data_IF_377907134331
#
_entry.id   IF_377907134331
#
_cell.length_a   1.000
_cell.length_b   1.000
_cell.length_c   1.000
_cell.angle_alpha   90.00
_cell.angle_beta   90.00
_cell.angle_gamma   90.00
#
_symmetry.space_group_name_H-M   'P 1'
#
loop_
_entity.id
_entity.type
_entity.pdbx_description
1 polymer ?
#
# COMPACT_ATOMS: atom_id res chain seq x y z
N UNK A 1 0.04 -46.77 -41.53
CA UNK A 1 -0.79 -45.23 -41.18
C UNK A 1 0.19 -44.23 -41.37
N UNK A 2 0.44 -43.73 -42.83
CA UNK A 2 1.23 -42.52 -42.54
C UNK A 2 1.18 -40.75 -42.31
N UNK A 3 2.18 -40.38 -41.19
CA UNK A 3 1.83 -39.55 -40.60
C UNK A 3 1.96 -38.12 -41.46
N UNK A 4 1.24 -37.40 -41.43
CA UNK A 4 1.22 -35.63 -42.45
C UNK A 4 1.82 -34.73 -41.29
N UNK A 5 3.28 -34.31 -41.40
CA UNK A 5 3.40 -33.06 -40.41
C UNK A 5 2.63 -31.77 -41.35
N UNK A 6 1.59 -31.60 -41.86
CA UNK A 6 1.04 -30.70 -41.98
C UNK A 6 -0.12 -30.01 -40.61
N UNK A 7 0.85 -28.78 -40.14
CA UNK A 7 0.08 -28.42 -38.81
C UNK A 7 -1.21 -27.38 -39.91
N UNK A 8 -2.05 -27.60 -39.42
CA UNK A 8 -3.09 -27.02 -40.10
C UNK A 8 -3.83 -25.80 -38.76
N UNK A 9 -3.35 -25.47 -37.84
CA UNK A 9 -3.40 -24.80 -36.62
C UNK A 9 -3.90 -23.10 -37.73
N UNK A 10 -5.46 -22.80 -38.08
CA UNK A 10 -5.73 -21.48 -38.31
C UNK A 10 -5.22 -20.26 -37.42
N UNK A 11 -4.39 -19.35 -37.68
CA UNK A 11 -3.99 -18.45 -36.64
C UNK A 11 -5.32 -18.21 -35.85
N UNK A 12 -4.84 -17.97 -34.66
CA UNK A 12 -6.10 -18.15 -33.75
C UNK A 12 -6.37 -16.40 -33.86
N UNK A 13 -6.98 -15.94 -34.56
CA UNK A 13 -7.78 -14.99 -34.12
C UNK A 13 -7.96 -14.77 -32.89
N UNK A 14 -7.00 -13.90 -32.46
CA UNK A 14 -7.32 -13.27 -30.78
C UNK A 14 -8.69 -12.76 -30.85
N UNK A 15 -9.88 -13.61 -30.55
CA UNK A 15 -11.14 -13.30 -30.29
C UNK A 15 -10.93 -12.25 -28.96
N UNK A 16 -11.42 -10.58 -29.14
CA UNK A 16 -11.03 -10.13 -28.13
C UNK A 16 -11.83 -10.54 -26.99
N UNK A 17 -10.46 -10.85 -25.81
CA UNK A 17 -10.77 -11.74 -24.52
C UNK A 17 -11.91 -10.83 -23.90
N UNK A 18 -13.13 -11.16 -23.44
CA UNK A 18 -14.20 -11.00 -23.10
C UNK A 18 -14.07 -10.85 -21.29
N UNK A 19 -14.69 -9.73 -21.04
CA UNK A 19 -14.86 -9.21 -19.52
C UNK A 19 -13.60 -9.75 -18.39
N UNK A 20 -14.67 -11.40 -17.83
CA UNK A 20 -13.44 -11.32 -16.91
C UNK A 20 -12.53 -12.55 -16.57
N UNK A 21 -12.07 -12.65 -18.05
CA UNK A 21 -10.70 -13.17 -18.58
C UNK A 21 -9.71 -11.74 -18.20
N UNK A 22 -10.38 -10.74 -19.34
CA UNK A 22 -9.46 -9.77 -19.33
C UNK A 22 -8.64 -9.53 -17.81
N UNK A 23 -9.50 -9.24 -16.90
CA UNK A 23 -9.77 -8.46 -15.10
C UNK A 23 -8.12 -9.52 -14.98
N UNK A 24 -8.09 -11.00 -14.93
CA UNK A 24 -7.52 -12.25 -14.43
C UNK A 24 -6.11 -11.89 -15.01
N UNK A 25 -6.05 -11.93 -16.47
CA UNK A 25 -5.02 -12.02 -16.88
C UNK A 25 -3.89 -10.63 -16.84
N UNK A 26 -4.49 -9.75 -17.15
CA UNK A 26 -3.78 -8.04 -16.35
C UNK A 26 -3.35 -8.13 -15.06
N UNK A 27 -4.08 -8.65 -14.51
CA UNK A 27 -3.29 -8.88 -12.62
C UNK A 27 -2.66 -9.75 -12.68
N UNK A 28 -2.34 -10.95 -13.61
CA UNK A 28 -1.29 -11.82 -13.97
C UNK A 28 0.23 -10.54 -14.03
N UNK A 29 -0.32 -9.54 -15.46
CA UNK A 29 0.99 -8.76 -15.61
C UNK A 29 1.54 -7.71 -14.65
N UNK A 30 0.37 -7.57 -13.45
CA UNK A 30 0.57 -6.44 -12.81
C UNK A 30 1.21 -7.49 -11.66
N UNK A 31 1.28 -8.73 -11.12
CA UNK A 31 1.82 -9.28 -10.51
C UNK A 31 3.01 -9.59 -10.42
N UNK A 32 3.72 -9.78 -12.16
CA UNK A 32 4.56 -10.17 -12.63
C UNK A 32 5.51 -9.08 -12.66
N UNK A 33 4.94 -7.81 -12.86
CA UNK A 33 5.45 -6.34 -13.04
C UNK A 33 5.88 -5.79 -11.30
N UNK A 34 4.96 -6.13 -10.50
CA UNK A 34 5.07 -6.04 -9.05
C UNK A 34 6.28 -6.86 -8.55
N UNK A 35 6.91 -8.21 -8.81
CA UNK A 35 7.54 -8.67 -8.10
C UNK A 35 9.14 -8.71 -8.83
N UNK A 36 9.31 -8.18 -9.99
CA UNK A 36 10.29 -7.76 -10.76
C UNK A 36 10.68 -6.43 -10.52
N UNK A 37 9.54 -5.54 -10.79
CA UNK A 37 9.84 -4.09 -10.63
C UNK A 37 9.89 -3.07 -8.92
N UNK A 38 8.61 -3.50 -8.40
CA UNK A 38 8.11 -3.52 -7.09
C UNK A 38 7.35 -2.39 -7.68
N UNK A 39 6.91 -1.78 -8.80
CA UNK A 39 6.14 -0.78 -9.05
C UNK A 39 5.36 -1.23 -10.39
N UNK A 40 4.25 -1.29 -10.81
CA UNK A 40 3.67 -1.24 -12.03
C UNK A 40 2.57 0.19 -12.56
N UNK A 41 3.17 0.93 -13.62
CA UNK A 41 2.80 1.95 -14.01
C UNK A 41 1.49 1.35 -14.88
N UNK A 42 0.74 2.41 -15.06
CA UNK A 42 -0.46 2.51 -16.18
C UNK A 42 -0.25 2.37 -17.42
N UNK A 43 1.13 3.26 -17.82
CA UNK A 43 1.76 3.31 -19.35
C UNK A 43 2.52 1.79 -19.33
N UNK A 44 3.13 1.24 -18.55
CA UNK A 44 3.75 -0.23 -18.59
C UNK A 44 2.97 -1.58 -18.83
N UNK A 45 1.98 -1.35 -17.76
CA UNK A 45 -0.06 -2.16 -18.32
C UNK A 45 -0.19 -2.00 -19.57
N UNK A 46 -0.03 -0.95 -20.05
CA UNK A 46 -0.87 -0.57 -21.54
C UNK A 46 0.56 -1.47 -22.69
N UNK A 47 1.53 -0.84 -22.52
CA UNK A 47 2.82 -1.47 -23.12
C UNK A 47 3.04 -2.75 -23.33
N UNK A 48 2.61 -3.75 -22.24
CA UNK A 48 2.87 -5.20 -21.88
C UNK A 48 1.68 -5.87 -22.01
N UNK A 49 0.56 -5.05 -22.29
CA UNK A 49 -0.83 -5.68 -22.07
C UNK A 49 -0.92 -5.86 -24.23
N UNK A 50 -0.28 -4.69 -24.50
CA UNK A 50 -0.43 -4.65 -26.34
C UNK A 50 0.83 -5.82 -26.47
N UNK A 51 1.58 -5.85 -26.22
CA UNK A 51 2.69 -7.14 -26.75
C UNK A 51 2.59 -8.22 -26.71
N UNK A 52 2.05 -8.28 -25.06
CA UNK A 52 1.99 -10.15 -24.63
C UNK A 52 1.01 -10.36 -25.19
N UNK A 53 -0.81 -9.68 -25.43
CA UNK A 53 -1.73 -10.00 -25.31
C UNK A 53 -2.47 -9.63 -26.52
N UNK A 54 -1.95 -8.77 -27.47
CA UNK A 54 -2.39 -7.92 -28.70
C UNK A 54 -3.46 -7.00 -27.99
N UNK A 55 -3.67 -6.85 -26.72
CA UNK A 55 -4.26 -5.77 -26.39
C UNK A 55 -4.36 -4.64 -25.93
N UNK A 56 -4.66 -2.88 -26.69
CA UNK A 56 -5.19 -2.47 -26.99
C UNK A 56 -5.69 -1.42 -25.42
N UNK A 57 -5.15 -0.81 -24.75
CA UNK A 57 -6.23 -0.17 -23.26
C UNK A 57 -6.12 1.43 -23.34
N UNK A 58 -6.94 2.13 -23.03
CA UNK A 58 -6.76 3.66 -22.82
C UNK A 58 -6.24 3.23 -21.42
N UNK A 59 -5.53 4.73 -21.00
CA UNK A 59 -4.83 5.03 -19.97
C UNK A 59 -6.10 4.71 -18.17
N UNK A 60 -7.30 5.60 -18.55
CA UNK A 60 -8.26 4.44 -17.61
C UNK A 60 -8.29 3.52 -17.26
N UNK A 61 -8.19 2.18 -18.41
CA UNK A 61 -8.54 1.06 -18.38
C UNK A 61 -7.42 0.36 -17.50
N UNK A 62 -6.52 0.95 -18.51
CA UNK A 62 -4.48 0.12 -17.66
C UNK A 62 -4.94 0.89 -16.43
N UNK A 63 -4.74 1.75 -15.34
CA UNK A 63 -4.95 2.26 -14.58
C UNK A 63 -5.83 1.91 -13.26
N UNK A 64 -7.39 1.61 -14.14
CA UNK A 64 -8.05 0.66 -12.88
C UNK A 64 -7.52 -0.65 -13.35
N UNK A 65 -6.90 -1.35 -14.11
CA UNK A 65 -6.41 -2.38 -14.13
C UNK A 65 -5.13 -2.95 -12.98
N UNK A 66 -4.09 -1.72 -13.04
CA UNK A 66 -3.51 -2.05 -12.02
C UNK A 66 -3.95 -1.61 -10.79
N UNK A 67 -4.72 -0.83 -10.44
CA UNK A 67 -5.32 -0.75 -8.89
C UNK A 67 -5.71 -1.96 -8.77
N UNK A 68 -6.43 -2.79 -9.67
CA UNK A 68 -7.27 -3.93 -9.40
C UNK A 68 -6.38 -5.17 -9.00
N UNK A 69 -5.44 -5.02 -10.12
CA UNK A 69 -3.94 -6.02 -9.35
C UNK A 69 -3.06 -5.95 -8.38
N UNK A 70 -2.90 -4.69 -7.83
CA UNK A 70 -2.28 -4.73 -6.72
C UNK A 70 -3.69 -4.88 -5.54
N UNK A 71 -4.61 -4.64 -5.37
CA UNK A 71 -5.65 -4.91 -4.67
C UNK A 71 -5.75 -6.50 -4.53
N UNK A 72 -5.84 -7.43 -5.57
CA UNK A 72 -5.90 -9.09 -5.64
C UNK A 72 -4.64 -9.66 -5.42
N UNK A 73 -3.32 -9.08 -5.55
CA UNK A 73 -2.12 -9.32 -4.54
C UNK A 73 -2.00 -8.96 -3.13
N UNK A 74 -2.29 -7.54 -2.65
CA UNK A 74 -2.43 -7.35 -1.39
C UNK A 74 -3.26 -7.15 -0.60
N UNK A 75 -4.64 -7.18 -1.15
CA UNK A 75 -5.98 -7.26 -0.40
C UNK A 75 -6.13 -5.80 -0.95
N UNK A 76 -7.63 -5.04 0.18
CA UNK A 76 -8.49 -4.15 -0.03
C UNK A 76 -7.44 -3.28 1.25
N UNK A 77 -7.22 -2.03 0.80
CA UNK A 77 -6.88 -1.10 1.38
C UNK A 77 -8.06 -0.97 2.45
N UNK A 78 -9.04 -0.90 2.50
CA UNK A 78 -10.00 -0.77 3.27
C UNK A 78 -10.39 -1.58 4.92
N UNK A 79 -9.68 -2.95 4.20
CA UNK A 79 -9.56 -4.29 4.90
C UNK A 79 -8.69 -4.26 5.83
N UNK A 80 -7.28 -3.52 5.26
CA UNK A 80 -5.99 -3.70 6.23
C UNK A 80 -5.94 -2.54 7.05
N UNK A 81 -7.18 -1.47 7.13
CA UNK A 81 -7.47 -0.63 8.12
C UNK A 81 -7.96 -0.95 9.15
N UNK A 82 -9.06 -2.24 9.04
CA UNK A 82 -9.54 -2.99 9.85
C UNK A 82 -8.58 -3.29 10.78
N UNK A 83 -7.41 -3.99 10.46
CA UNK A 83 -6.53 -5.26 10.98
C UNK A 83 -5.59 -3.90 11.95
N UNK A 84 -5.83 -2.34 12.06
CA UNK A 84 -4.63 -1.82 12.47
C UNK A 84 -5.51 -1.86 14.04
N UNK A 85 -6.91 -1.71 14.20
CA UNK A 85 -6.99 -1.93 15.57
C UNK A 85 -6.87 -2.78 16.15
N UNK A 86 -6.63 -4.09 15.67
CA UNK A 86 -6.57 -5.44 16.40
C UNK A 86 -4.96 -5.43 16.53
N UNK A 87 -4.20 -4.86 15.51
CA UNK A 87 -2.80 -5.01 15.78
C UNK A 87 -2.43 -3.96 16.83
N UNK A 88 -3.17 -2.50 16.78
CA UNK A 88 -2.64 -1.98 17.99
C UNK A 88 -3.07 -2.19 19.16
N UNK A 89 -4.21 -2.75 19.73
CA UNK A 89 -4.39 -3.80 20.62
C UNK A 89 -3.42 -4.77 21.07
N UNK A 90 -3.15 -5.63 20.30
CA UNK A 90 -2.26 -6.77 20.52
C UNK A 90 -0.40 -5.83 20.51
N UNK A 91 -0.41 -4.94 20.47
CA UNK A 91 1.03 -4.01 20.48
C UNK A 91 1.09 -3.78 21.82
N UNK A 92 -0.06 -3.26 22.02
CA UNK A 92 -0.02 -2.41 23.58
C UNK A 92 0.08 -3.69 24.91
N UNK A 93 -0.65 -4.69 24.41
CA UNK A 93 -0.83 -5.65 24.90
C UNK A 93 0.78 -6.67 25.28
N UNK A 94 1.65 -7.03 23.93
CA UNK A 94 2.84 -7.27 23.98
C UNK A 94 4.49 -6.22 24.32
N UNK A 95 3.79 -5.19 23.76
CA UNK A 95 4.81 -3.81 24.70
C UNK A 95 4.66 -3.58 25.28
N UNK A 96 4.62 -3.37 26.77
CA UNK A 96 4.18 -2.43 28.14
C UNK A 96 4.73 -1.16 27.80
N UNK A 97 3.85 0.02 28.21
CA UNK A 97 4.29 1.46 28.22
C UNK A 97 3.94 1.84 26.31
N UNK A 98 3.66 1.17 25.49
CA UNK A 98 3.85 1.55 23.88
C UNK A 98 2.19 2.36 24.18
N UNK A 99 1.62 3.44 23.81
CA UNK A 99 0.50 4.13 23.36
C UNK A 99 0.21 3.82 21.69
N UNK A 100 -1.09 3.08 21.46
CA UNK A 100 -1.47 3.33 20.37
C UNK A 100 -3.09 3.16 20.06
N UNK A 101 -3.75 3.90 19.58
CA UNK A 101 -4.77 4.09 19.04
C UNK A 101 -5.08 4.21 17.60
N UNK A 102 -6.28 4.06 16.88
CA UNK A 102 -6.96 4.07 16.27
C UNK A 102 -8.36 4.24 16.10
N UNK A 103 -8.45 5.21 15.23
CA UNK A 103 -10.05 6.26 15.17
C UNK A 103 -10.66 6.07 13.98
N UNK A 104 -11.86 5.82 14.33
CA UNK A 104 -13.14 5.29 13.15
C UNK A 104 -14.11 6.46 13.34
N UNK A 105 -14.58 6.32 12.22
CA UNK A 105 -16.35 7.18 12.19
C UNK A 105 -17.35 6.09 12.55
N UNK A 106 -18.63 7.12 12.60
CA UNK A 106 -19.25 6.49 12.80
C UNK A 106 -20.19 5.29 12.09
N UNK A 107 -19.79 5.02 11.04
CA UNK A 107 -19.64 4.13 9.87
C UNK A 107 -18.31 3.17 9.98
N UNK A 108 -17.71 3.29 10.72
CA UNK A 108 -16.62 1.92 11.29
C UNK A 108 -15.25 2.50 10.24
N UNK A 109 -15.11 3.46 9.61
CA UNK A 109 -14.11 3.82 8.44
C UNK A 109 -13.22 4.71 9.13
N UNK A 110 -11.97 4.22 9.12
CA UNK A 110 -10.51 4.39 9.56
C UNK A 110 -10.55 6.16 9.13
N UNK A 111 -10.00 6.80 10.00
CA UNK A 111 -9.93 7.93 9.80
C UNK A 111 -8.56 8.56 10.45
N UNK A 112 -7.95 8.00 11.22
CA UNK A 112 -6.41 8.75 11.99
C UNK A 112 -5.93 7.24 13.24
N UNK A 113 -4.70 7.65 12.84
CA UNK A 113 -4.19 6.40 14.42
C UNK A 113 -2.70 6.95 14.11
N UNK A 114 -2.59 7.24 15.60
CA UNK A 114 -1.36 7.39 15.92
C UNK A 114 -0.78 6.02 17.15
N UNK A 115 0.35 5.77 17.40
CA UNK A 115 1.57 5.24 17.61
C UNK A 115 2.89 5.49 18.24
N UNK A 116 3.13 5.15 19.62
CA UNK A 116 4.61 5.51 19.93
C UNK A 116 4.56 4.49 20.69
N UNK A 117 5.81 4.02 20.62
CA UNK A 117 6.65 2.57 21.05
C UNK A 117 6.82 2.82 22.69
N UNK A 118 7.04 1.87 23.27
CA UNK A 118 7.13 2.14 24.81
C UNK A 118 8.51 2.37 24.69
N UNK A 119 9.11 1.51 24.40
CA UNK A 119 10.51 1.19 24.23
C UNK A 119 11.11 2.79 24.11
N UNK A 120 10.44 3.26 22.96
CA UNK A 120 10.99 4.71 22.18
C UNK A 120 10.79 5.66 23.04
N UNK A 121 9.53 5.88 23.60
CA UNK A 121 9.54 6.55 24.39
C UNK A 121 10.17 6.89 25.78
N UNK A 122 10.40 5.72 26.38
CA UNK A 122 11.40 5.62 27.03
C UNK A 122 12.90 6.00 26.94
N UNK A 123 14.08 5.57 26.16
CA UNK A 123 14.82 6.11 25.28
C UNK A 123 14.96 7.27 24.83
N UNK A 124 14.03 7.87 24.76
CA UNK A 124 13.92 9.17 24.47
C UNK A 124 13.97 10.04 25.66
N UNK A 125 13.42 9.52 26.82
CA UNK A 125 13.41 10.30 28.13
C UNK A 125 14.85 10.06 28.70
N UNK A 126 15.70 8.84 28.34
CA UNK A 126 16.49 8.61 29.46
C UNK A 126 17.87 8.48 28.64
N UNK A 127 18.30 8.64 27.03
CA UNK A 127 19.01 8.60 26.62
C UNK A 127 19.19 9.09 25.17
N UNK A 128 17.94 10.07 24.99
CA UNK A 128 18.16 10.86 23.31
C UNK A 128 18.44 11.96 23.71
N UNK A 129 18.54 12.91 23.31
CA UNK A 129 18.24 14.51 23.53
C UNK A 129 17.17 15.29 23.67
N UNK A 130 16.51 15.94 24.09
CA UNK A 130 15.29 17.02 24.46
C UNK A 130 15.03 16.99 23.09
N UNK A 131 15.06 16.93 21.88
CA UNK A 131 14.76 17.53 21.03
C UNK A 131 13.96 16.35 19.97
N UNK A 132 12.67 17.01 20.13
CA UNK A 132 12.03 15.89 18.42
C UNK A 132 11.71 17.16 17.47
N UNK A 133 11.93 16.20 16.23
CA UNK A 133 11.82 16.50 14.73
C UNK A 133 10.52 15.90 14.37
N UNK A 134 9.55 16.45 13.75
CA UNK A 134 8.34 15.57 12.99
C UNK A 134 8.51 16.64 11.86
N UNK A 135 8.19 15.14 11.06
CA UNK A 135 8.07 15.65 9.32
C UNK A 135 6.82 14.50 9.12
N UNK A 136 6.11 14.95 7.75
CA UNK A 136 4.79 14.89 7.29
C UNK A 136 5.30 14.20 5.34
N UNK A 137 4.64 13.12 5.52
CA UNK A 137 4.76 12.54 4.18
C UNK A 137 3.35 12.51 3.31
N UNK A 138 2.69 12.99 2.61
CA UNK A 138 1.54 12.70 1.79
C UNK A 138 0.88 11.02 1.57
N UNK A 139 0.19 10.76 1.91
CA UNK A 139 -0.32 8.88 1.34
C UNK A 139 -1.24 9.57 0.22
N UNK A 140 -0.51 8.48 -0.97
CA UNK A 140 -1.49 8.72 -2.11
C UNK A 140 -2.43 7.72 -2.61
N UNK A 141 -3.06 7.51 -1.14
CA UNK A 141 -3.83 5.92 -1.31
C UNK A 141 -5.45 6.24 -1.60
N UNK A 142 -6.21 5.30 -1.50
CA UNK A 142 -7.44 5.77 -1.59
C UNK A 142 -8.47 6.37 -0.51
N UNK A 143 -7.57 6.54 0.93
CA UNK A 143 -7.87 7.12 1.82
C UNK A 143 -7.09 8.51 2.06
N UNK A 144 -6.11 8.92 1.08
CA UNK A 144 -5.04 9.69 1.44
C UNK A 144 -4.23 9.99 3.06
N UNK A 145 -4.14 11.09 3.16
CA UNK A 145 -3.55 11.97 4.63
C UNK A 145 -2.10 11.49 4.45
N UNK A 146 -1.78 12.26 5.64
CA UNK A 146 -0.50 12.37 5.97
C UNK A 146 0.41 11.35 6.59
N UNK A 147 1.08 10.76 6.67
CA UNK A 147 2.26 10.20 7.52
C UNK A 147 2.88 10.95 8.04
N UNK A 148 2.87 11.17 9.93
CA UNK A 148 3.77 11.80 10.02
C UNK A 148 4.32 11.03 11.03
N UNK A 149 5.91 11.21 11.06
CA UNK A 149 6.80 10.92 12.04
C UNK A 149 7.61 11.40 12.93
N UNK A 150 7.44 10.88 14.04
CA UNK A 150 8.22 12.13 15.02
C UNK A 150 9.96 11.28 15.60
N UNK A 151 10.39 11.68 15.06
CA UNK A 151 12.03 11.09 15.61
C UNK A 151 12.65 12.16 16.37
N UNK A 152 13.53 11.12 17.54
CA UNK A 152 14.37 12.30 18.37
C UNK A 152 15.73 11.77 18.04
N UNK A 153 16.99 12.46 18.67
CA UNK A 153 18.17 12.47 18.40
C UNK A 153 18.90 11.69 19.67
N UNK A 154 19.64 10.88 18.70
CA UNK A 154 20.89 9.97 19.95
C UNK A 154 21.87 11.59 20.15
N UNK A 155 22.41 10.97 21.09
CA UNK A 155 23.82 11.19 21.52
C UNK A 155 24.91 11.32 20.21
N UNK A 156 24.65 10.38 19.71
CA UNK A 156 25.42 10.40 18.19
C UNK A 156 25.17 10.83 16.92
N UNK A 157 24.14 11.97 16.85
CA UNK A 157 23.46 12.54 16.06
C UNK A 157 22.72 11.58 15.09
N UNK A 158 22.43 10.08 15.51
CA UNK A 158 20.96 9.20 14.91
C UNK A 158 20.14 9.64 15.19
N UNK A 159 19.18 9.26 14.22
CA UNK A 159 17.71 9.65 14.29
C UNK A 159 16.98 8.52 14.97
N UNK A 160 16.09 9.10 15.69
CA UNK A 160 15.70 7.67 16.66
C UNK A 160 13.53 7.60 16.69
N UNK A 161 13.39 6.84 15.84
CA UNK A 161 11.63 7.32 15.47
C UNK A 161 10.57 6.80 16.89
N UNK A 162 10.30 7.70 17.47
CA UNK A 162 9.48 7.57 18.44
C UNK A 162 8.21 7.66 18.16
N UNK A 163 7.82 8.11 17.37
CA UNK A 163 6.04 7.85 17.28
C UNK A 163 5.55 8.11 15.88
N UNK A 164 4.42 7.56 15.40
CA UNK A 164 3.91 7.22 13.94
C UNK A 164 2.58 7.72 14.06
N UNK A 165 1.88 8.96 13.23
CA UNK A 165 0.66 9.13 12.93
C UNK A 165 0.22 9.14 11.52
N UNK A 166 -1.39 8.88 11.40
CA UNK A 166 -1.40 9.15 9.64
C UNK A 166 -3.36 9.79 10.22
N UNK A 167 -3.40 11.07 9.92
CA UNK A 167 -4.09 11.76 10.20
C UNK A 167 -4.51 12.21 8.49
N UNK A 168 -5.56 12.79 8.58
CA UNK A 168 -6.51 13.48 7.23
C UNK A 168 -5.37 14.27 6.81
N UNK A 169 -5.42 15.49 6.94
CA UNK A 169 -4.33 16.77 6.72
C UNK A 169 -3.25 17.57 7.75
N UNK A 170 -2.76 18.13 7.74
CA UNK A 170 -2.26 18.90 8.43
C UNK A 170 -2.97 20.20 9.24
N UNK A 171 -3.82 19.68 9.61
CA UNK A 171 -4.74 20.97 10.37
C UNK A 171 -4.61 20.86 11.85
N UNK A 172 -4.82 21.77 12.38
CA UNK A 172 -4.67 21.89 13.66
C UNK A 172 -5.25 20.76 14.54
N UNK A 173 -6.41 20.59 14.25
CA UNK A 173 -7.04 19.58 15.17
C UNK A 173 -6.88 17.94 15.50
N UNK A 174 -5.69 17.69 14.86
CA UNK A 174 -5.92 16.23 14.85
C UNK A 174 -3.97 16.15 15.73
N UNK A 175 -3.60 17.56 16.35
CA UNK A 175 -2.44 17.72 16.87
C UNK A 175 -2.71 17.89 18.45
N UNK A 176 -3.88 17.58 18.83
CA UNK A 176 -4.63 17.45 20.52
C UNK A 176 -4.78 15.67 20.65
N UNK A 177 -4.37 14.65 20.24
CA UNK A 177 -4.91 13.27 20.26
C UNK A 177 -3.49 12.78 20.57
#
# INVERSE_FOLDING_TARGET
RKHSSKHTCVETRVEPLRGRSKCHVLAEIVDRKLRADGVCTPAALQKEAGSALGVTLNYSQAHRGVVRGIERNKGNPDDSYYHLIGYSNLLQKLNPGTHAVVHTDDSHTFRYSFMALGVCIQAFRDSLRPIIAVDGTILTGKRGGTLLVAVGVDANEQNYPIAFGIVDSENGEAMYL
#
